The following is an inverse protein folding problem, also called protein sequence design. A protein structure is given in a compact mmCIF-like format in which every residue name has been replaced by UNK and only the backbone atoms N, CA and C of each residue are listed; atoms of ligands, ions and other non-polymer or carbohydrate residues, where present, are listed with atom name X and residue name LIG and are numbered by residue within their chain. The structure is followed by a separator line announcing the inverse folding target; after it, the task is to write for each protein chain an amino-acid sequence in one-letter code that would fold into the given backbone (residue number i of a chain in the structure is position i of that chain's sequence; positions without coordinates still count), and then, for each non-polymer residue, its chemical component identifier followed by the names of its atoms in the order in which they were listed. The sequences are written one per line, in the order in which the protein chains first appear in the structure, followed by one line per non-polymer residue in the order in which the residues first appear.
data_IF_921476638289
#
_entry.id   IF_921476638289
#
_cell.length_a   1.000
_cell.length_b   1.000
_cell.length_c   1.000
_cell.angle_alpha   90.00
_cell.angle_beta   90.00
_cell.angle_gamma   90.00
#
_symmetry.space_group_name_H-M   'P 1'
#
loop_
_entity.id
_entity.type
_entity.pdbx_description
1 polymer ?
#
# COMPACT_ATOMS: atom_id res chain seq x y z
N UNK A 1 -9.06 2.00 11.92
CA UNK A 1 -8.02 1.71 11.28
C UNK A 1 -8.15 0.33 10.78
N UNK A 2 -8.48 -0.56 9.59
CA UNK A 2 -8.50 -1.73 9.11
C UNK A 2 -7.26 -2.20 9.86
N UNK A 3 -7.52 -3.63 10.54
CA UNK A 3 -6.50 -4.77 10.40
C UNK A 3 -6.13 -5.09 9.17
N UNK A 4 -4.70 -5.80 9.50
CA UNK A 4 -4.19 -7.16 8.24
C UNK A 4 -5.18 -8.78 8.97
N UNK A 5 -5.33 -8.83 9.98
CA UNK A 5 -6.43 -10.04 10.02
C UNK A 5 -7.72 -9.51 9.76
N UNK A 6 -8.37 -8.79 9.61
CA UNK A 6 -9.81 -8.76 9.20
C UNK A 6 -9.62 -8.36 7.47
N UNK A 7 -8.78 -7.74 6.89
CA UNK A 7 -8.43 -8.33 5.11
C UNK A 7 -8.01 -9.73 4.86
N UNK A 8 -7.43 -10.33 5.97
CA UNK A 8 -6.97 -11.91 5.79
C UNK A 8 -8.67 -12.86 5.66
N UNK A 9 -9.50 -12.51 6.84
CA UNK A 9 -10.33 -13.10 6.70
C UNK A 9 -11.47 -13.38 5.78
N UNK A 10 -11.28 -11.66 5.65
CA UNK A 10 -12.33 -11.43 3.86
C UNK A 10 -11.70 -11.80 3.01
N UNK A 11 -10.48 -11.91 2.62
CA UNK A 11 -10.01 -12.61 1.42
C UNK A 11 -9.98 -14.54 1.58
N UNK A 12 -9.93 -14.49 2.88
CA UNK A 12 -9.93 -16.08 2.78
C UNK A 12 -10.69 -17.41 1.91
N UNK A 13 -11.04 -18.45 1.05
CA UNK A 13 -11.44 -18.90 0.42
C UNK A 13 -11.87 -18.79 -0.81
N UNK A 14 -11.50 -17.26 -1.13
CA UNK A 14 -11.64 -16.47 -2.05
C UNK A 14 -10.85 -16.88 -3.63
N UNK A 15 -11.30 -16.39 -4.88
CA UNK A 15 -10.47 -16.76 -5.80
C UNK A 15 -9.54 -15.73 -5.64
N UNK A 16 -8.29 -15.39 -6.75
CA UNK A 16 -7.46 -14.73 -7.18
C UNK A 16 -8.34 -12.96 -7.51
N UNK A 17 -9.46 -13.37 -8.43
CA UNK A 17 -10.46 -12.22 -8.98
C UNK A 17 -11.10 -11.80 -8.48
N UNK A 18 -12.03 -12.63 -7.52
CA UNK A 18 -12.88 -12.00 -5.83
C UNK A 18 -11.61 -11.20 -4.77
N UNK A 19 -10.65 -11.33 -4.89
CA UNK A 19 -9.85 -11.13 -4.10
C UNK A 19 -9.67 -9.45 -4.70
N UNK A 20 -9.38 -9.44 -5.91
CA UNK A 20 -9.42 -7.90 -6.40
C UNK A 20 -10.22 -7.35 -6.55
N UNK A 21 -11.26 -7.81 -6.62
CA UNK A 21 -12.70 -6.88 -7.09
C UNK A 21 -12.98 -6.52 -5.57
N UNK A 22 -13.05 -7.32 -4.68
CA UNK A 22 -12.93 -6.99 -3.18
C UNK A 22 -11.72 -5.98 -2.85
N UNK A 23 -10.44 -6.24 -3.00
CA UNK A 23 -9.82 -4.68 -2.06
C UNK A 23 -9.91 -3.59 -3.64
N UNK A 24 -10.46 -3.75 -5.11
CA UNK A 24 -10.69 -2.17 -5.46
C UNK A 24 -12.02 -1.67 -4.74
N UNK A 25 -12.66 -2.20 -4.57
CA UNK A 25 -14.26 -1.65 -3.83
C UNK A 25 -13.67 -1.02 -2.57
N UNK A 26 -12.95 -1.86 -1.20
CA UNK A 26 -13.08 -1.48 0.16
C UNK A 26 -11.16 -0.60 -0.12
N UNK A 27 -10.52 -0.64 -0.38
CA UNK A 27 -9.34 0.28 -0.95
C UNK A 27 -9.60 1.58 -1.75
N UNK A 28 -10.44 1.65 -2.70
CA UNK A 28 -10.61 2.70 -3.83
C UNK A 28 -9.39 2.96 -4.65
N UNK A 29 -9.24 1.08 -4.77
CA UNK A 29 -7.82 1.50 -5.94
C UNK A 29 -7.93 1.35 -7.23
N UNK A 30 -8.06 2.23 -8.37
CA UNK A 30 -8.07 2.09 -9.61
C UNK A 30 -6.41 2.27 -9.84
N UNK A 31 -6.50 0.60 -9.75
CA UNK A 31 -5.45 -0.05 -10.29
C UNK A 31 -5.14 -0.11 -11.97
N UNK A 32 -5.61 0.39 -12.78
CA UNK A 32 -5.44 0.75 -14.86
C UNK A 32 -3.95 0.39 -14.27
N UNK A 33 -3.27 -0.14 -13.81
CA UNK A 33 -1.24 -0.24 -14.01
C UNK A 33 -1.57 -0.83 -15.73
N UNK A 34 -1.25 0.26 -16.35
CA UNK A 34 -1.84 -0.36 -17.75
C UNK A 34 0.07 -1.30 -18.19
N UNK A 35 -0.73 -2.21 -19.35
CA UNK A 35 0.54 -3.64 -19.41
C UNK A 35 1.70 -2.72 -19.71
N UNK A 36 2.60 -3.17 -19.05
CA UNK A 36 4.13 -2.85 -19.89
C UNK A 36 5.42 -2.51 -19.27
N UNK A 37 6.75 -2.38 -19.81
CA UNK A 37 7.67 -2.56 -18.79
C UNK A 37 7.93 -0.73 -17.84
N UNK A 38 7.04 -0.51 -17.41
CA UNK A 38 7.34 0.82 -17.02
C UNK A 38 7.45 1.22 -15.24
N UNK A 39 8.51 1.44 -14.71
CA UNK A 39 8.13 1.66 -13.48
C UNK A 39 7.34 2.70 -12.96
N UNK A 40 6.30 2.29 -12.37
CA UNK A 40 5.16 3.41 -11.62
C UNK A 40 5.52 4.00 -10.48
N UNK A 41 5.45 5.01 -10.41
CA UNK A 41 5.91 6.08 -8.90
C UNK A 41 4.47 6.10 -8.45
N UNK A 42 3.83 5.87 -7.03
CA UNK A 42 3.34 6.27 -6.14
C UNK A 42 4.01 7.34 -4.82
N UNK A 43 2.93 8.25 -4.55
CA UNK A 43 2.92 8.24 -3.03
C UNK A 43 1.77 8.27 -1.92
N UNK A 44 2.16 7.78 -0.62
CA UNK A 44 1.32 7.19 0.17
C UNK A 44 1.30 8.18 0.96
N UNK A 45 0.69 9.39 1.97
CA UNK A 45 0.58 9.66 2.86
C UNK A 45 0.33 9.26 4.10
N UNK A 46 0.56 9.20 5.11
CA UNK A 46 0.63 8.95 6.89
C UNK A 46 0.30 9.91 7.36
N UNK A 47 -0.31 10.03 8.02
CA UNK A 47 -0.70 10.62 9.43
C UNK A 47 -0.94 10.52 10.88
N UNK A 48 -0.19 10.86 11.55
CA UNK A 48 -0.05 9.86 12.96
C UNK A 48 0.30 11.10 14.06
N UNK A 49 0.25 10.32 15.48
CA UNK A 49 0.09 10.77 16.70
C UNK A 49 1.76 10.57 17.22
N UNK A 50 2.10 9.50 17.13
CA UNK A 50 3.40 9.05 17.65
C UNK A 50 3.77 7.82 16.38
N UNK A 51 4.93 7.36 16.98
CA UNK A 51 6.09 6.42 16.37
C UNK A 51 5.34 5.47 16.17
N UNK A 52 4.95 4.57 17.13
CA UNK A 52 4.23 2.97 16.97
C UNK A 52 2.64 3.26 16.08
N UNK A 53 1.88 4.53 16.26
CA UNK A 53 0.91 4.46 15.23
C UNK A 53 1.55 4.49 13.43
N UNK A 54 2.78 5.35 13.69
CA UNK A 54 3.51 5.47 12.21
C UNK A 54 3.83 3.67 11.74
N UNK A 55 4.20 3.43 12.88
CA UNK A 55 4.94 1.98 12.36
C UNK A 55 3.52 0.86 12.15
N UNK A 56 2.58 0.76 12.86
CA UNK A 56 1.56 0.15 12.97
C UNK A 56 0.99 0.33 11.03
N UNK A 57 0.96 1.57 11.32
CA UNK A 57 0.49 2.25 9.52
C UNK A 57 1.44 1.31 8.41
N UNK A 58 2.44 1.67 8.76
CA UNK A 58 3.52 0.90 7.77
C UNK A 58 3.59 0.05 7.80
N UNK A 59 3.48 -0.92 8.62
CA UNK A 59 3.11 -2.46 8.56
C UNK A 59 2.20 -2.86 8.03
N UNK A 60 0.68 -2.16 7.83
CA UNK A 60 -0.43 -2.18 7.48
C UNK A 60 -0.33 -2.10 5.75
N UNK A 61 0.64 -0.93 5.33
CA UNK A 61 0.38 -0.55 3.57
C UNK A 61 1.29 -1.93 3.43
N UNK A 62 2.80 -2.00 4.11
CA UNK A 62 3.39 -3.08 3.24
C UNK A 62 2.92 -4.35 3.22
N UNK A 63 1.81 -4.91 4.38
CA UNK A 63 1.29 -6.33 3.85
C UNK A 63 0.23 -5.93 2.74
N UNK A 64 -0.52 -4.90 2.26
CA UNK A 64 -1.51 -4.87 1.60
C UNK A 64 -0.48 -4.29 0.09
N UNK A 65 0.50 -3.89 0.05
CA UNK A 65 1.95 -4.12 -1.20
C UNK A 65 2.02 -5.38 -1.68
N UNK A 66 2.07 -6.06 -0.41
CA UNK A 66 2.76 -7.85 -0.88
C UNK A 66 1.75 -8.16 -1.24
N UNK A 67 0.74 -8.47 -0.82
CA UNK A 67 -1.16 -8.96 -1.40
C UNK A 67 -1.00 -8.69 -2.73
N UNK A 68 -0.99 -6.99 -3.16
CA UNK A 68 -1.08 -6.86 -4.30
C UNK A 68 -0.35 -7.24 -4.86
N UNK A 69 1.80 -7.54 -5.15
CA UNK A 69 2.36 -7.73 -5.96
C UNK A 69 2.38 -9.28 -6.33
N UNK A 70 1.21 -10.30 -5.46
CA UNK A 70 0.70 -11.70 -5.78
C UNK A 70 -0.13 -11.59 -6.47
N UNK A 71 -1.31 -10.52 -6.27
CA UNK A 71 -2.64 -10.63 -7.03
C UNK A 71 -2.41 -9.98 -8.55
N UNK A 72 -1.30 -8.77 -8.76
CA UNK A 72 -1.19 -8.16 -10.10
C UNK A 72 0.03 -8.27 -10.65
N UNK A 73 1.10 -9.16 -10.14
CA UNK A 73 1.90 -9.12 -10.43
C UNK A 73 3.24 -8.30 -10.57
N UNK A 74 2.97 -8.05 -9.88
CA UNK A 74 4.04 -6.21 -9.63
C UNK A 74 5.16 -6.47 -8.69
N UNK A 75 6.05 -6.40 -8.06
CA UNK A 75 7.00 -5.95 -7.65
C UNK A 75 7.09 -4.86 -7.05
N UNK A 76 7.02 -4.39 -5.69
CA UNK A 76 7.88 -3.19 -5.05
C UNK A 76 9.15 -3.37 -4.45
N UNK A 77 9.55 -1.82 -5.08
CA UNK A 77 10.86 -1.76 -5.53
C UNK A 77 11.36 -0.57 -4.39
N UNK A 78 12.01 -1.87 -3.37
CA UNK A 78 12.52 -1.29 -1.77
C UNK A 78 13.64 0.07 -1.79
N UNK A 79 14.33 -0.11 -2.80
CA UNK A 79 16.28 0.73 -3.17
C UNK A 79 15.37 2.17 -3.17
N UNK A 80 14.09 2.26 -4.34
CA UNK A 80 13.46 3.22 -4.48
C UNK A 80 12.88 4.22 -3.52
N UNK A 81 12.70 3.68 -2.75
CA UNK A 81 11.80 4.43 -1.16
C UNK A 81 12.18 5.63 -0.60
N UNK A 82 11.41 6.55 -0.84
CA UNK A 82 11.66 7.70 0.22
C UNK A 82 11.22 8.50 0.90
N UNK A 83 11.34 8.57 2.42
CA UNK A 83 10.42 9.53 3.33
C UNK A 83 10.93 10.71 3.47
N UNK A 84 9.85 11.73 3.03
CA UNK A 84 9.84 12.32 3.79
C UNK A 84 8.79 13.67 4.43
N UNK A 85 9.21 13.53 5.91
CA UNK A 85 8.80 13.77 6.85
C UNK A 85 8.70 15.06 6.90
N UNK A 86 7.26 15.81 7.65
CA UNK A 86 7.49 17.01 8.42
C UNK A 86 6.53 16.86 9.37
N UNK A 87 6.78 18.07 10.66
CA UNK A 87 6.07 17.68 11.70
C UNK A 87 5.01 19.40 11.34
N UNK A 88 3.80 19.22 11.52
CA UNK A 88 3.10 20.64 12.19
C UNK A 88 3.25 21.21 13.18
N UNK A 89 2.69 21.97 13.16
CA UNK A 89 3.48 23.13 14.51
C UNK A 89 1.87 22.78 15.39
N UNK A 90 0.67 22.29 15.08
CA UNK A 90 -0.13 21.68 16.13
C UNK A 90 0.65 20.54 16.74
N UNK A 91 1.58 19.87 16.29
CA UNK A 91 2.09 18.48 16.98
C UNK A 91 1.57 17.32 16.06
N UNK A 92 1.04 17.15 15.11
CA UNK A 92 0.82 16.34 13.94
C UNK A 92 1.66 15.89 13.45
N UNK A 93 1.95 14.50 13.14
CA UNK A 93 3.27 14.30 12.08
C UNK A 93 2.34 14.19 11.15
N UNK A 94 3.41 14.05 9.90
CA UNK A 94 2.92 13.40 8.51
C UNK A 94 4.05 12.89 7.83
N UNK A 95 4.10 12.35 6.95
CA UNK A 95 4.96 11.28 6.57
C UNK A 95 4.51 10.77 5.17
N UNK A 96 5.49 11.44 3.61
CA UNK A 96 4.82 11.30 2.78
C UNK A 96 6.02 10.14 2.16
N UNK A 97 5.37 8.99 1.94
CA UNK A 97 6.32 7.41 1.17
C UNK A 97 5.82 7.66 -0.14
N UNK A 98 7.18 8.32 -1.03
CA UNK A 98 7.37 7.83 -2.31
C UNK A 98 7.88 6.31 -2.70
N UNK A 99 7.43 5.89 -3.57
CA UNK A 99 7.96 4.23 -3.98
C UNK A 99 7.52 4.05 -5.28
N UNK A 100 8.07 3.01 -6.05
CA UNK A 100 7.75 2.50 -7.03
C UNK A 100 7.56 1.14 -7.11
N UNK A 101 6.64 0.58 -8.03
CA UNK A 101 6.07 -0.93 -7.91
C UNK A 101 6.90 -0.94 -9.95
N UNK A 102 6.89 -2.14 -9.99
CA UNK A 102 7.07 -2.26 -11.89
C UNK A 102 6.07 -3.65 -12.11
N UNK A 103 5.63 -3.94 -13.08
CA UNK A 103 4.87 -5.22 -13.63
C UNK A 103 6.42 -6.39 -13.79
N UNK A 104 6.00 -7.71 -13.34
CA UNK A 104 6.74 -8.48 -14.32
C UNK A 104 6.32 -8.80 -15.16
N UNK A 105 6.38 -8.18 -16.77
CA UNK A 105 6.10 -9.45 -18.12
C UNK A 105 6.32 -10.93 -18.14
#
# INVERSE_FOLDING_TARGET
MLRKEDVLRALDGKTDEEKRIYLERNFNLAWDISDGPCKFWFAKVFTYCNAGELEDQLNFFLFLVNVFGYLWNICFNQEDTIFLGCTCPCGLKQTILYYSVTSET
#
